data_IF_631527962167
#
_entry.id   IF_631527962167
#
_cell.length_a   1.000
_cell.length_b   1.000
_cell.length_c   1.000
_cell.angle_alpha   90.00
_cell.angle_beta   90.00
_cell.angle_gamma   90.00
#
_symmetry.space_group_name_H-M   'P 1'
#
loop_
_entity.id
_entity.type
_entity.pdbx_description
1 polymer ?
#
# COMPACT_ATOMS: atom_id res chain seq x y z
N UNK A 1 -14.67 -21.91 -0.52
CA UNK A 1 -14.93 -20.79 0.02
C UNK A 1 -14.45 -19.61 -1.02
N UNK A 2 -14.37 -18.50 -1.02
CA UNK A 2 -13.57 -17.32 -1.71
C UNK A 2 -13.35 -16.02 -0.85
N UNK A 3 -12.30 -15.58 -1.09
CA UNK A 3 -12.13 -14.37 -0.70
C UNK A 3 -12.43 -13.31 -1.26
N UNK A 4 -12.93 -12.14 -1.72
CA UNK A 4 -12.00 -11.47 -2.45
C UNK A 4 -11.72 -10.40 -1.79
N UNK A 5 -11.25 -9.64 -2.36
CA UNK A 5 -10.17 -8.21 -1.43
C UNK A 5 -10.09 -7.45 -2.81
N UNK A 6 -10.23 -6.11 -2.65
CA UNK A 6 -9.74 -4.78 -3.25
C UNK A 6 -8.42 -4.23 -2.65
N UNK A 7 -7.54 -3.74 -3.52
CA UNK A 7 -6.32 -3.09 -3.93
C UNK A 7 -6.20 -1.59 -3.84
N UNK A 8 -5.55 -0.71 -2.81
CA UNK A 8 -5.12 0.36 -3.94
C UNK A 8 -4.00 0.74 -3.24
N UNK A 9 -3.60 1.94 -3.74
CA UNK A 9 -2.52 2.70 -3.46
C UNK A 9 -2.20 4.13 -3.66
N UNK A 10 -0.82 4.67 -3.03
CA UNK A 10 -0.53 5.97 -3.64
C UNK A 10 -1.55 7.10 -4.03
N UNK A 11 -2.37 7.60 -2.93
CA UNK A 11 -3.49 8.38 -3.09
C UNK A 11 -3.19 9.61 -2.60
N UNK A 12 -2.08 9.85 -2.01
CA UNK A 12 -1.40 11.20 -2.17
C UNK A 12 -1.95 12.33 -1.34
N UNK A 13 -2.72 11.91 -0.41
CA UNK A 13 -3.61 13.35 0.00
C UNK A 13 -2.54 14.55 -0.06
N UNK A 14 -3.11 15.78 0.01
CA UNK A 14 -2.19 16.54 0.29
C UNK A 14 -2.41 17.87 0.55
N UNK A 15 -2.57 18.80 2.18
CA UNK A 15 -2.92 19.92 2.47
C UNK A 15 -2.11 21.13 1.77
N UNK A 16 -3.35 22.01 2.02
CA UNK A 16 -2.73 23.72 1.99
C UNK A 16 -1.31 24.40 2.78
N UNK A 17 -0.45 24.55 1.97
CA UNK A 17 0.71 24.89 2.31
C UNK A 17 1.03 25.39 3.93
N UNK A 18 2.30 24.26 4.71
CA UNK A 18 2.36 24.92 6.24
C UNK A 18 3.58 25.51 6.03
N UNK A 19 3.96 26.80 6.65
CA UNK A 19 4.92 27.41 6.71
C UNK A 19 6.43 26.75 7.21
N UNK A 20 5.79 25.93 8.41
CA UNK A 20 6.61 25.01 9.28
C UNK A 20 7.20 23.98 7.40
N UNK A 21 6.39 23.61 6.69
CA UNK A 21 7.37 22.66 5.60
C UNK A 21 8.83 23.76 5.26
N UNK A 22 8.58 24.86 5.45
CA UNK A 22 9.82 25.20 4.13
C UNK A 22 11.55 25.06 5.29
N UNK A 23 11.09 24.43 6.41
CA UNK A 23 12.78 24.42 7.19
C UNK A 23 12.80 23.01 7.62
N UNK A 24 12.79 21.92 6.94
CA UNK A 24 12.16 20.52 6.87
C UNK A 24 13.04 20.10 5.35
N UNK A 25 12.74 18.85 5.03
CA UNK A 25 12.71 17.81 3.96
C UNK A 25 11.28 18.06 3.23
N UNK A 26 10.34 18.45 4.17
CA UNK A 26 9.42 18.13 3.01
C UNK A 26 9.12 19.97 2.25
N UNK A 27 10.44 21.27 1.55
CA UNK A 27 10.47 21.70 1.37
C UNK A 27 10.42 21.19 -0.22
N UNK A 28 11.08 19.92 -0.25
CA UNK A 28 11.09 19.10 -1.80
C UNK A 28 9.61 18.88 -2.08
N UNK A 29 9.60 18.00 -1.48
CA UNK A 29 7.90 17.44 -1.27
C UNK A 29 7.11 18.50 -1.94
N UNK A 30 7.04 19.93 -1.08
CA UNK A 30 6.22 20.80 -1.83
C UNK A 30 6.36 21.45 -3.37
N UNK A 31 7.87 21.53 -3.67
CA UNK A 31 8.27 21.85 -4.74
C UNK A 31 7.62 20.84 -5.60
N UNK A 32 7.83 19.42 -5.58
CA UNK A 32 7.37 18.58 -6.23
C UNK A 32 6.33 18.42 -6.72
N UNK A 33 5.20 18.54 -5.31
CA UNK A 33 4.36 18.82 -5.58
C UNK A 33 3.24 19.96 -6.01
N UNK A 34 4.26 20.91 -5.93
CA UNK A 34 3.85 22.09 -6.48
C UNK A 34 4.11 22.55 -7.81
N UNK A 35 5.01 22.46 -8.39
CA UNK A 35 5.88 22.68 -9.90
C UNK A 35 5.87 21.26 -10.47
N UNK A 36 5.70 19.72 -10.68
CA UNK A 36 6.03 18.85 -11.11
C UNK A 36 4.54 17.82 -10.72
N UNK A 37 4.09 17.59 -9.86
CA UNK A 37 2.73 17.12 -9.60
C UNK A 37 1.33 17.78 -10.04
N UNK A 38 1.64 19.14 -9.98
CA UNK A 38 0.19 20.05 -9.75
C UNK A 38 -0.73 19.57 -10.82
N UNK A 39 -2.05 19.08 -10.90
CA UNK A 39 -2.72 18.53 -11.50
C UNK A 39 -2.76 17.09 -12.17
N UNK A 40 -1.75 16.30 -11.64
CA UNK A 40 -1.93 15.05 -11.91
C UNK A 40 -2.35 13.76 -11.45
N UNK A 41 -2.92 14.17 -9.89
CA UNK A 41 -3.75 13.94 -8.76
C UNK A 41 -4.94 14.26 -8.42
N UNK A 42 -5.90 13.22 -9.13
CA UNK A 42 -7.27 13.49 -8.83
C UNK A 42 -8.07 13.17 -7.38
N UNK A 43 -7.88 13.56 -6.34
CA UNK A 43 -8.25 13.23 -5.32
C UNK A 43 -10.05 13.16 -5.53
N UNK A 44 -11.11 13.67 -6.48
CA UNK A 44 -12.33 13.16 -6.32
C UNK A 44 -12.11 11.08 -7.03
N UNK A 45 -11.38 10.91 -7.35
CA UNK A 45 -11.12 9.50 -7.57
C UNK A 45 -11.16 8.86 -6.26
N UNK A 46 -10.59 9.02 -5.01
CA UNK A 46 -10.94 8.22 -3.39
C UNK A 46 -12.36 8.20 -3.75
N UNK A 47 -12.99 9.33 -3.36
CA UNK A 47 -14.32 8.88 -3.16
C UNK A 47 -15.15 8.39 -4.12
N UNK A 48 -14.68 8.75 -5.49
CA UNK A 48 -15.37 7.48 -6.22
C UNK A 48 -14.73 5.77 -6.13
N UNK A 49 -13.92 5.58 -5.62
CA UNK A 49 -13.11 4.56 -5.23
C UNK A 49 -14.06 3.55 -4.11
N UNK A 50 -13.90 4.76 -3.00
CA UNK A 50 -15.35 4.53 -2.01
C UNK A 50 -16.11 4.20 -1.81
N UNK A 51 -16.81 4.57 -3.53
CA UNK A 51 -18.26 4.30 -3.47
C UNK A 51 -18.40 3.32 -4.27
N UNK A 52 -17.61 3.34 -5.01
CA UNK A 52 -17.62 1.78 -5.81
C UNK A 52 -17.48 0.40 -5.14
N UNK A 53 -16.14 0.85 -4.03
CA UNK A 53 -15.83 -0.45 -2.95
C UNK A 53 -17.53 -0.72 -1.83
N UNK A 54 -17.82 0.28 -1.96
CA UNK A 54 -19.42 0.27 -0.62
C UNK A 54 -20.28 -0.58 -1.27
N UNK A 55 -20.88 0.33 -2.55
CA UNK A 55 -21.97 -0.15 -3.38
C UNK A 55 -21.75 -1.24 -4.09
N UNK A 56 -20.96 -1.64 -4.82
CA UNK A 56 -20.69 -2.36 -5.88
C UNK A 56 -19.73 -3.58 -5.68
N UNK A 57 -18.53 -3.62 -5.60
CA UNK A 57 -17.36 -4.45 -5.73
C UNK A 57 -17.94 -5.33 -3.76
N UNK A 58 -18.27 -4.41 -2.94
CA UNK A 58 -18.53 -4.96 -1.07
C UNK A 58 -17.27 -6.35 -0.84
N UNK A 59 -16.37 -5.59 -1.40
CA UNK A 59 -14.84 -6.87 -0.95
C UNK A 59 -15.14 -7.32 0.59
N UNK A 60 -14.36 -8.52 1.02
CA UNK A 60 -14.38 -9.15 2.08
C UNK A 60 -13.57 -8.45 3.09
N UNK A 61 -12.67 -7.67 2.32
CA UNK A 61 -11.08 -7.03 2.99
C UNK A 61 -10.72 -5.79 1.71
N UNK A 62 -10.50 -5.11 2.45
CA UNK A 62 -9.25 -3.65 1.66
C UNK A 62 -8.42 -4.08 2.16
N UNK A 63 -6.92 -3.53 1.10
CA UNK A 63 -5.69 -3.80 1.51
C UNK A 63 -5.45 -2.53 0.63
N UNK A 64 -4.95 -1.19 1.81
CA UNK A 64 -4.22 0.19 1.25
C UNK A 64 -2.94 0.15 1.62
N UNK A 65 -2.17 0.07 0.32
CA UNK A 65 -0.95 -0.30 0.17
C UNK A 65 0.36 0.90 0.68
N UNK A 66 -0.20 1.88 1.20
CA UNK A 66 0.46 2.85 1.68
C UNK A 66 0.58 4.49 0.83
N UNK A 67 1.46 4.95 0.83
CA UNK A 67 1.43 6.80 0.74
C UNK A 67 -0.08 7.10 0.84
N UNK A 68 -0.58 7.50 2.01
CA UNK A 68 -1.66 8.01 2.18
C UNK A 68 -1.48 9.68 2.25
N UNK A 69 -0.67 10.21 2.21
CA UNK A 69 -0.08 11.57 2.46
C UNK A 69 0.88 11.91 1.08
N UNK A 70 1.31 13.03 1.08
CA UNK A 70 2.40 13.29 0.37
C UNK A 70 3.83 13.84 1.07
N UNK A 71 3.28 14.46 2.54
CA UNK A 71 4.55 15.40 3.11
C UNK A 71 4.46 14.59 4.98
N UNK A 72 3.98 14.08 4.99
CA UNK A 72 3.28 13.62 6.19
C UNK A 72 3.29 14.52 7.21
N UNK A 73 2.53 15.66 6.64
CA UNK A 73 2.12 16.64 7.58
C UNK A 73 0.85 16.34 8.33
N UNK A 74 0.50 16.86 9.64
CA UNK A 74 -0.88 16.25 10.28
C UNK A 74 -2.18 16.71 9.47
N UNK A 75 -2.25 17.62 8.81
CA UNK A 75 -3.53 18.34 8.53
C UNK A 75 -4.05 17.42 7.06
N UNK A 76 -2.63 17.00 6.15
CA UNK A 76 -2.84 15.47 5.28
C UNK A 76 -3.54 14.37 5.68
N UNK A 77 -3.06 13.99 7.25
CA UNK A 77 -3.50 12.55 7.66
C UNK A 77 -5.04 13.16 8.28
N UNK A 78 -5.42 14.30 8.22
CA UNK A 78 -7.00 14.52 8.99
C UNK A 78 -7.71 14.75 7.28
N UNK A 79 -7.34 15.38 6.77
CA UNK A 79 -7.92 15.02 5.10
C UNK A 79 -7.84 13.99 4.68
N UNK A 80 -6.87 13.15 4.72
CA UNK A 80 -7.05 11.67 4.71
C UNK A 80 -8.58 10.55 5.25
N UNK A 81 -7.89 10.85 6.52
CA UNK A 81 -8.94 10.39 8.06
C UNK A 81 -10.91 10.74 6.69
N UNK A 82 -10.52 12.17 6.71
CA UNK A 82 -11.86 13.17 6.50
C UNK A 82 -12.72 12.21 5.04
N UNK A 83 -11.67 11.62 4.23
CA UNK A 83 -12.23 10.69 2.98
C UNK A 83 -12.28 9.70 3.00
N UNK A 84 -11.57 8.77 4.02
CA UNK A 84 -11.96 7.45 4.20
C UNK A 84 -12.45 7.31 4.88
N UNK A 85 -13.49 8.31 5.67
CA UNK A 85 -14.49 7.98 6.37
C UNK A 85 -15.19 7.29 6.04
N UNK A 86 -16.12 7.08 5.44
CA UNK A 86 -17.16 6.20 4.95
C UNK A 86 -16.75 5.02 4.57
N UNK A 87 -15.55 4.48 4.31
CA UNK A 87 -14.57 3.38 4.06
C UNK A 87 -14.69 2.83 5.80
N UNK A 88 -14.18 3.44 6.91
CA UNK A 88 -13.69 2.79 7.96
C UNK A 88 -15.08 3.13 8.73
N UNK A 89 -16.06 3.46 8.43
CA UNK A 89 -17.49 3.42 8.96
C UNK A 89 -18.51 2.35 8.48
N UNK A 90 -17.52 2.04 7.99
CA UNK A 90 -18.40 0.92 6.96
C UNK A 90 -18.24 -0.76 7.62
N UNK A 91 -17.10 -0.53 8.28
CA UNK A 91 -16.52 -1.72 9.06
C UNK A 91 -15.68 -3.20 8.52
N UNK A 92 -15.65 -2.68 7.16
CA UNK A 92 -14.90 -3.44 6.52
C UNK A 92 -13.43 -3.72 6.38
N UNK A 93 -12.92 -4.25 7.28
CA UNK A 93 -11.29 -4.81 7.27
C UNK A 93 -10.69 -4.14 6.19
N UNK A 94 -9.56 -3.03 7.01
CA UNK A 94 -8.63 -2.18 5.94
C UNK A 94 -7.15 -2.67 6.29
N UNK A 95 -6.69 -3.75 5.91
CA UNK A 95 -5.35 -3.62 6.09
C UNK A 95 -4.67 -2.60 5.46
N UNK A 96 -3.62 -2.34 6.45
CA UNK A 96 -2.68 -0.85 5.69
C UNK A 96 -1.37 -1.20 6.44
N UNK A 97 -0.44 -1.28 4.61
CA UNK A 97 1.05 -1.18 5.26
C UNK A 97 1.39 0.49 4.62
N UNK A 98 2.19 0.94 5.76
CA UNK A 98 2.82 2.66 5.33
C UNK A 98 4.00 2.90 4.12
N UNK A 99 3.56 3.82 3.57
CA UNK A 99 4.58 4.16 2.28
C UNK A 99 5.79 5.12 3.04
N UNK A 100 6.80 5.30 2.18
CA UNK A 100 7.37 6.65 2.75
C UNK A 100 7.14 7.90 2.84
N UNK A 101 5.63 8.35 1.66
CA UNK A 101 5.00 9.92 2.08
C UNK A 101 4.58 9.28 3.62
N UNK A 102 4.54 8.82 3.85
CA UNK A 102 3.26 8.60 5.40
C UNK A 102 4.35 8.84 6.50
N UNK A 103 5.93 8.04 6.54
CA UNK A 103 6.77 8.51 7.46
C UNK A 103 7.82 8.96 6.94
N UNK A 104 7.37 10.41 6.30
CA UNK A 104 8.43 11.28 5.26
C UNK A 104 9.88 12.16 6.37
N UNK A 105 9.29 12.32 7.43
CA UNK A 105 10.02 13.20 8.33
C UNK A 105 9.95 12.68 9.66
N UNK A 106 10.78 13.47 10.48
CA UNK A 106 11.34 12.67 11.91
C UNK A 106 10.40 13.69 13.11
N UNK A 107 9.88 14.22 12.52
CA UNK A 107 9.34 15.21 13.34
C UNK A 107 8.14 15.05 14.22
N UNK A 108 8.04 14.98 15.74
CA UNK A 108 7.36 14.83 16.29
C UNK A 108 5.67 14.33 16.43
N UNK A 109 5.25 16.03 15.70
CA UNK A 109 3.55 16.23 15.27
C UNK A 109 3.33 15.02 14.40
N UNK A 110 4.36 14.88 13.07
CA UNK A 110 4.72 14.13 12.03
C UNK A 110 4.22 12.82 12.79
N UNK A 111 5.10 12.22 13.16
CA UNK A 111 4.64 10.73 14.01
C UNK A 111 3.62 10.24 14.73
N UNK A 112 3.20 11.42 15.96
CA UNK A 112 1.88 11.33 16.52
C UNK A 112 0.65 11.23 15.54
N UNK A 113 0.50 12.19 14.28
CA UNK A 113 -0.59 12.30 13.40
C UNK A 113 -0.68 11.19 12.37
N UNK A 114 1.08 10.46 12.44
CA UNK A 114 0.77 8.90 11.82
C UNK A 114 0.06 8.13 12.35
N UNK A 115 0.21 7.81 13.91
CA UNK A 115 -0.46 6.98 15.08
C UNK A 115 -1.55 7.05 14.86
N UNK A 116 -2.14 8.23 15.28
CA UNK A 116 -3.57 8.34 15.09
C UNK A 116 -4.41 7.99 13.88
N UNK A 117 -4.22 8.69 13.07
CA UNK A 117 -4.03 8.24 11.26
C UNK A 117 -4.41 6.51 11.17
N UNK A 118 -3.32 5.83 11.60
CA UNK A 118 -3.11 4.44 11.47
C UNK A 118 -4.54 3.97 12.86
N UNK A 119 -4.15 4.33 13.47
CA UNK A 119 -5.29 3.52 14.61
C UNK A 119 -6.75 3.83 14.33
N UNK A 120 -7.15 4.54 13.40
CA UNK A 120 -8.34 5.47 13.13
C UNK A 120 -8.85 4.47 11.98
N UNK A 121 -7.97 4.42 11.03
CA UNK A 121 -7.94 3.66 9.73
C UNK A 121 -8.29 2.09 9.93
N UNK A 122 -7.47 1.43 11.07
CA UNK A 122 -7.19 0.08 11.00
C UNK A 122 -8.47 -0.48 11.96
N UNK A 123 -8.97 0.91 12.88
CA UNK A 123 -9.95 0.40 13.65
C UNK A 123 -10.28 -0.61 13.78
N UNK A 124 -11.10 -1.45 12.83
CA UNK A 124 -11.59 -2.57 12.79
C UNK A 124 -10.69 -3.93 12.45
N UNK A 125 -8.94 -3.69 12.31
CA UNK A 125 -8.12 -4.56 12.20
C UNK A 125 -7.30 -4.14 13.01
N UNK A 126 -6.92 -4.15 14.28
CA UNK A 126 -5.87 -3.32 15.11
C UNK A 126 -4.99 -4.60 14.78
N UNK A 127 -3.45 -4.19 14.45
CA UNK A 127 -2.14 -5.12 14.23
C UNK A 127 -1.21 -4.12 14.49
N UNK A 128 -0.31 -4.65 14.86
CA UNK A 128 1.16 -4.76 14.82
C UNK A 128 1.66 -4.54 13.61
N UNK A 129 3.18 -4.22 13.52
CA UNK A 129 3.95 -4.46 12.31
C UNK A 129 5.19 -5.12 12.77
N UNK A 130 5.49 -6.02 12.27
CA UNK A 130 4.88 -7.31 11.49
C UNK A 130 3.49 -7.55 12.13
N UNK A 131 2.93 -7.87 11.12
CA UNK A 131 1.20 -8.40 12.21
C UNK A 131 1.26 -9.51 10.78
N UNK A 132 -0.12 -10.45 11.40
CA UNK A 132 -1.04 -11.36 10.57
C UNK A 132 -2.41 -10.82 10.83
N UNK A 133 -3.03 -11.35 9.83
CA UNK A 133 -4.14 -11.05 9.50
C UNK A 133 -4.45 -12.09 8.68
N UNK A 134 -5.77 -13.17 9.15
CA UNK A 134 -6.72 -14.31 8.40
C UNK A 134 -7.84 -14.06 7.90
N UNK A 135 -7.84 -14.99 7.43
CA UNK A 135 -9.09 -15.45 6.40
C UNK A 135 -9.20 -16.87 6.67
N UNK A 136 -10.58 -17.38 6.38
CA UNK A 136 -10.74 -18.91 6.76
C UNK A 136 -9.85 -19.39 5.30
N UNK A 137 -9.50 -18.99 4.32
CA UNK A 137 -8.90 -19.32 3.02
C UNK A 137 -7.61 -18.73 2.64
N UNK A 138 -7.32 -17.76 3.39
CA UNK A 138 -6.37 -16.57 3.28
C UNK A 138 -4.94 -16.25 4.58
N UNK A 139 -4.04 -16.33 4.29
CA UNK A 139 -3.00 -15.58 5.49
C UNK A 139 -2.35 -14.06 5.14
N UNK A 140 -2.71 -12.94 5.20
CA UNK A 140 -2.07 -11.96 4.91
C UNK A 140 -1.32 -11.27 5.78
N UNK A 141 0.06 -11.46 5.76
CA UNK A 141 1.61 -10.86 6.74
C UNK A 141 1.73 -9.28 6.24
N UNK A 142 1.07 -8.77 7.04
CA UNK A 142 1.48 -7.06 6.33
C UNK A 142 2.41 -6.48 7.57
N UNK A 143 3.48 -5.98 6.93
CA UNK A 143 4.93 -5.27 6.80
C UNK A 143 4.80 -4.14 6.71
N UNK A 144 5.60 -3.45 8.20
CA UNK A 144 6.24 -1.89 7.47
C UNK A 144 7.46 -1.75 7.58
N UNK A 145 7.57 -1.34 6.61
CA UNK A 145 9.24 -0.60 5.62
C UNK A 145 9.96 0.53 5.23
N UNK A 146 8.47 1.63 5.67
CA UNK A 146 8.35 2.69 5.47
C UNK A 146 9.73 3.39 6.33
N UNK A 147 10.56 4.50 6.18
CA UNK A 147 11.87 4.85 7.15
C UNK A 147 11.76 6.57 6.51
N UNK A 148 12.14 6.59 7.45
CA UNK A 148 12.11 8.80 6.90
C UNK A 148 13.46 8.12 6.17
N UNK A 149 13.76 8.58 5.50
CA UNK A 149 15.46 8.60 4.64
C UNK A 149 15.60 10.24 4.01
N UNK A 150 17.06 9.92 3.60
CA UNK A 150 17.51 11.03 3.22
C UNK A 150 16.78 11.71 1.83
N UNK A 151 16.65 13.29 1.61
CA UNK A 151 15.66 13.70 0.38
C UNK A 151 15.98 13.49 -0.67
N UNK A 152 17.02 12.19 -0.99
CA UNK A 152 16.98 11.94 -2.66
C UNK A 152 16.80 10.23 -2.54
N UNK A 153 16.87 9.62 -1.23
CA UNK A 153 16.09 8.22 -1.75
C UNK A 153 14.83 8.35 -1.23
N UNK A 154 14.06 7.16 -1.86
CA UNK A 154 12.71 6.93 -1.45
C UNK A 154 12.49 5.73 -1.51
N UNK A 155 13.96 4.86 -1.04
CA UNK A 155 13.62 3.44 -0.65
C UNK A 155 12.84 2.95 0.96
N UNK A 156 12.41 1.96 0.74
CA UNK A 156 12.15 1.27 1.93
C UNK A 156 13.66 0.44 2.85
N UNK A 157 13.29 -0.16 3.63
CA UNK A 157 14.02 -1.10 4.47
C UNK A 157 13.29 -2.25 5.88
N UNK A 158 13.31 -3.04 5.48
CA UNK A 158 13.15 -4.77 5.61
C UNK A 158 14.58 -4.93 6.87
N UNK A 159 13.77 -4.39 8.23
CA UNK A 159 14.54 -5.00 9.43
C UNK A 159 14.53 -6.37 9.13
N UNK A 160 15.80 -6.96 10.02
CA UNK A 160 16.18 -8.29 10.31
C UNK A 160 14.22 -8.80 11.04
N UNK A 161 13.69 -8.14 12.08
CA UNK A 161 12.48 -8.53 12.38
C UNK A 161 11.83 -8.73 11.59
N UNK A 162 11.57 -8.09 10.98
CA UNK A 162 10.44 -8.02 9.43
C UNK A 162 10.63 -9.37 8.68
N UNK A 163 12.27 -9.85 8.32
CA UNK A 163 12.47 -10.79 7.70
C UNK A 163 12.10 -12.26 8.46
N UNK A 164 12.45 -12.18 9.24
CA UNK A 164 12.30 -13.52 10.35
C UNK A 164 11.00 -13.70 10.59
N UNK A 165 9.76 -12.93 10.53
CA UNK A 165 8.95 -12.77 10.68
C UNK A 165 7.86 -13.86 9.56
N UNK A 166 7.97 -12.97 8.55
CA UNK A 166 8.10 -13.64 7.14
C UNK A 166 8.66 -14.92 7.07
N UNK A 167 10.21 -15.08 7.07
CA UNK A 167 10.35 -16.43 7.18
C UNK A 167 9.62 -17.80 7.92
N UNK A 168 9.12 -17.12 9.35
CA UNK A 168 8.56 -18.07 10.56
C UNK A 168 6.75 -18.51 10.19
N UNK A 169 6.42 -17.38 9.55
CA UNK A 169 4.93 -17.30 8.54
C UNK A 169 4.99 -18.47 7.36
N UNK A 170 6.29 -18.10 6.60
CA UNK A 170 6.17 -18.96 5.41
C UNK A 170 6.80 -20.49 5.72
N UNK A 171 7.21 -20.85 6.90
CA UNK A 171 7.86 -22.28 7.16
C UNK A 171 6.10 -22.87 8.06
N UNK A 172 5.30 -22.52 8.75
CA UNK A 172 4.34 -22.93 8.76
C UNK A 172 3.47 -23.83 7.91
N UNK A 173 3.23 -25.13 8.79
CA UNK A 173 2.50 -26.08 7.69
C UNK A 173 0.76 -25.69 8.15
N UNK A 174 0.78 -24.41 7.00
CA UNK A 174 -0.82 -24.32 7.07
C UNK A 174 -0.81 -23.89 5.29
N UNK A 175 -1.86 -24.71 5.01
CA UNK A 175 -2.35 -25.16 3.63
C UNK A 175 -3.07 -23.43 3.13
N UNK A 176 -3.22 -23.07 3.59
CA UNK A 176 -3.94 -21.81 3.41
C UNK A 176 -2.78 -20.55 2.63
N UNK A 177 -2.50 -20.28 1.48
CA UNK A 177 -1.52 -19.03 1.10
C UNK A 177 -1.27 -18.40 1.94
N UNK A 178 0.22 -17.73 2.31
CA UNK A 178 0.37 -16.28 2.45
C UNK A 178 0.30 -15.39 1.08
N UNK A 179 -0.18 -14.37 1.75
CA UNK A 179 0.13 -13.32 0.61
C UNK A 179 0.46 -12.05 1.50
N UNK A 180 1.89 -11.40 1.32
CA UNK A 180 2.52 -9.89 1.67
C UNK A 180 2.00 -9.05 1.17
N UNK A 181 1.44 -8.43 1.92
CA UNK A 181 1.14 -6.87 2.08
C UNK A 181 2.41 -5.59 2.49
N UNK A 182 3.14 -5.09 1.56
CA UNK A 182 3.68 -4.05 1.52
C UNK A 182 3.22 -2.62 1.15
N UNK A 183 4.62 -1.93 1.53
CA UNK A 183 4.33 -0.89 0.31
C UNK A 183 5.65 -0.58 -1.10
N UNK A 184 6.52 -1.15 -0.36
CA UNK A 184 7.64 -1.46 -1.43
C UNK A 184 8.01 -2.71 -2.14
N UNK A 185 8.03 -2.83 -3.40
CA UNK A 185 8.20 -3.99 -4.06
C UNK A 185 9.56 -4.98 -3.33
N UNK A 186 9.05 -6.47 -3.18
CA UNK A 186 9.50 -7.27 -3.28
C UNK A 186 11.27 -7.57 -3.67
N UNK A 187 10.87 -7.40 -5.38
CA UNK A 187 11.32 -7.72 -6.59
C UNK A 187 11.93 -6.25 -6.98
N UNK A 188 13.31 -6.38 -6.89
CA UNK A 188 14.12 -5.20 -7.61
C UNK A 188 13.72 -5.36 -8.89
N UNK A 189 13.19 -4.28 -9.67
CA UNK A 189 13.15 -3.81 -11.07
C UNK A 189 14.09 -3.22 -11.53
N UNK A 190 15.57 -3.82 -11.90
CA UNK A 190 16.35 -3.10 -12.15
C UNK A 190 17.61 -2.95 -11.63
N UNK A 191 18.98 -2.39 -12.18
CA UNK A 191 20.13 -2.48 -11.74
C UNK A 191 20.52 -0.69 -12.06
N UNK A 192 19.11 -0.14 -12.41
CA UNK A 192 19.81 1.29 -12.30
C UNK A 192 19.44 2.12 -11.06
N UNK A 193 20.48 3.34 -11.24
CA UNK A 193 19.98 4.41 -10.40
C UNK A 193 18.47 4.68 -9.62
N UNK A 194 18.19 4.96 -10.68
CA UNK A 194 16.36 4.84 -10.66
C UNK A 194 15.81 4.04 -9.69
N UNK A 195 15.93 2.85 -10.23
CA UNK A 195 15.61 1.43 -9.72
C UNK A 195 16.17 1.53 -8.33
N UNK A 196 17.06 1.77 -8.20
CA UNK A 196 17.94 1.28 -6.42
C UNK A 196 17.13 2.52 -5.25
N UNK A 197 16.93 4.05 -6.09
CA UNK A 197 16.34 5.27 -5.61
C UNK A 197 14.96 4.50 -5.06
N UNK A 198 13.85 3.82 -5.41
CA UNK A 198 12.85 3.10 -5.00
C UNK A 198 12.74 1.90 -5.01
N UNK A 199 13.75 1.29 -4.25
CA UNK A 199 14.28 -0.52 -3.94
C UNK A 199 13.88 0.26 -2.37
N UNK A 200 13.71 -1.72 -1.98
CA UNK A 200 13.20 -2.13 -0.59
C UNK A 200 14.81 -2.77 -0.32
N UNK A 201 15.13 -2.37 0.57
CA UNK A 201 16.54 -2.33 1.01
C UNK A 201 16.57 -4.17 2.02
N UNK A 202 17.46 -4.73 2.12
CA UNK A 202 17.37 -5.51 3.02
C UNK A 202 16.39 -6.99 2.62
N UNK A 203 15.39 -7.04 1.71
CA UNK A 203 14.66 -7.57 0.78
C UNK A 203 14.72 -8.66 0.69
N UNK A 204 15.96 -9.37 0.34
CA UNK A 204 16.49 -10.52 -0.41
C UNK A 204 16.00 -12.02 0.06
N UNK A 205 16.04 -12.18 1.74
CA UNK A 205 15.04 -13.06 1.90
C UNK A 205 13.57 -13.33 1.93
N UNK A 206 13.24 -12.40 1.94
CA UNK A 206 11.54 -12.70 1.38
C UNK A 206 11.41 -12.12 0.16
N UNK A 207 12.56 -11.70 -1.11
CA UNK A 207 12.19 -12.00 -2.40
C UNK A 207 12.48 -13.42 -2.38
N UNK A 208 13.40 -14.03 -1.79
CA UNK A 208 13.60 -15.50 -2.20
C UNK A 208 12.42 -16.82 -1.93
N UNK A 209 11.33 -16.22 -0.24
CA UNK A 209 10.20 -16.91 -0.16
C UNK A 209 9.70 -16.85 -1.32
N UNK A 210 9.58 -15.06 -2.22
CA UNK A 210 8.31 -14.95 -3.21
C UNK A 210 8.69 -15.53 -4.48
N UNK A 211 9.97 -16.12 -4.79
CA UNK A 211 10.19 -17.06 -5.57
C UNK A 211 10.32 -18.56 -5.54
N UNK A 212 10.41 -18.74 -4.15
CA UNK A 212 9.92 -20.42 -3.91
C UNK A 212 8.36 -20.79 -3.78
N UNK A 213 7.47 -19.34 -4.37
CA UNK A 213 6.21 -19.64 -3.72
C UNK A 213 5.73 -19.75 -2.35
N UNK A 214 6.76 -19.87 -1.54
CA UNK A 214 6.02 -19.84 0.08
C UNK A 214 5.39 -18.63 0.63
N UNK A 215 5.92 -17.20 -0.47
CA UNK A 215 4.98 -16.08 -0.41
C UNK A 215 4.20 -16.09 -1.40
N UNK A 216 2.48 -16.64 -1.20
CA UNK A 216 1.86 -16.79 -2.98
C UNK A 216 1.90 -15.37 -3.23
N UNK A 217 1.25 -14.63 -3.19
CA UNK A 217 1.20 -13.38 -4.05
C UNK A 217 1.60 -12.32 -2.76
N UNK A 218 2.30 -11.19 -3.70
CA UNK A 218 3.01 -10.35 -2.97
C UNK A 218 2.44 -8.60 -3.49
N UNK A 219 1.75 -7.81 -2.75
CA UNK A 219 0.57 -7.13 -3.06
C UNK A 219 1.29 -5.53 -2.29
N UNK A 220 1.44 -4.52 -3.29
CA UNK A 220 2.47 -3.35 -2.73
C UNK A 220 2.24 -2.59 -3.93
N UNK A 221 2.34 -0.58 -3.47
CA UNK A 221 2.24 0.18 -4.15
C UNK A 221 4.25 0.90 -4.65
N UNK A 222 3.68 2.19 -4.34
CA UNK A 222 5.52 2.95 -4.77
C UNK A 222 5.80 3.51 -5.70
N UNK A 223 5.55 2.35 -6.85
CA UNK A 223 5.73 2.48 -8.45
C UNK A 223 5.08 3.81 -8.92
N UNK A 224 3.77 3.71 -8.61
CA UNK A 224 3.00 4.71 -9.19
C UNK A 224 1.61 4.08 -10.47
N UNK A 225 2.97 3.14 -11.18
CA UNK A 225 2.75 2.25 -12.06
C UNK A 225 1.70 0.78 -11.87
N UNK A 226 0.54 0.69 -12.29
CA UNK A 226 -0.04 -0.62 -12.15
C UNK A 226 0.68 -1.49 -12.92
N UNK A 227 1.07 -2.65 -12.24
CA UNK A 227 1.95 -3.67 -13.27
C UNK A 227 1.37 -5.09 -12.43
N UNK A 228 1.75 -6.16 -12.80
CA UNK A 228 1.83 -7.34 -12.70
C UNK A 228 2.93 -8.67 -12.88
N UNK A 229 3.25 -9.53 -12.25
CA UNK A 229 4.31 -10.56 -12.88
C UNK A 229 3.73 -12.20 -11.72
N UNK A 230 2.82 -12.71 -12.31
CA UNK A 230 2.28 -13.83 -11.88
C UNK A 230 2.01 -14.70 -12.70
N UNK A 231 2.03 -16.08 -12.28
CA UNK A 231 1.86 -17.23 -12.63
C UNK A 231 0.73 -17.28 -13.30
N UNK A 232 0.31 -18.67 -13.98
CA UNK A 232 -1.08 -19.48 -14.21
C UNK A 232 -2.59 -19.63 -13.02
N UNK A 233 -1.38 -19.15 -11.66
CA UNK A 233 -2.17 -19.42 -10.58
C UNK A 233 -2.80 -18.06 -9.91
N UNK A 234 -2.22 -17.19 -10.83
CA UNK A 234 -2.24 -15.60 -10.20
C UNK A 234 -1.12 -15.65 -9.04
N UNK A 235 -0.11 -16.25 -8.56
CA UNK A 235 0.86 -15.90 -7.67
C UNK A 235 2.27 -15.56 -8.42
N UNK A 236 2.76 -14.57 -7.43
CA UNK A 236 3.67 -13.87 -7.43
C UNK A 236 3.73 -12.00 -7.36
N UNK A 237 4.16 -11.00 -8.01
CA UNK A 237 4.02 -9.80 -7.30
C UNK A 237 3.08 -9.11 -8.25
N UNK A 238 2.09 -8.22 -7.35
CA UNK A 238 0.83 -7.26 -8.08
C UNK A 238 1.36 -5.92 -7.33
N UNK A 239 1.96 -5.04 -8.34
CA UNK A 239 2.07 -3.15 -7.96
C UNK A 239 0.63 -2.61 -8.33
N UNK A 240 -0.02 -2.41 -7.32
CA UNK A 240 -1.04 -1.18 -7.06
C UNK A 240 -1.50 -0.32 -8.20
N UNK A 241 0.00 0.58 -8.36
CA UNK A 241 -0.23 1.77 -8.94
C UNK A 241 -1.07 2.87 -7.95
N UNK A 242 -0.79 3.80 -8.79
CA UNK A 242 -1.69 5.25 -8.08
C UNK A 242 -2.97 5.60 -8.43
N UNK A 243 -3.87 5.17 -7.14
CA UNK A 243 -5.38 5.55 -7.39
C UNK A 243 -5.51 6.81 -7.63
N UNK A 244 -5.08 8.04 -7.33
CA UNK A 244 -5.04 9.26 -7.48
C UNK A 244 -4.68 9.72 -9.04
N UNK A 245 -3.59 8.95 -9.66
CA UNK A 245 -3.02 9.49 -10.96
C UNK A 245 -3.47 8.32 -12.16
N UNK A 246 -3.21 7.14 -11.66
CA UNK A 246 -3.88 6.17 -12.86
C UNK A 246 -5.44 5.35 -12.87
N UNK A 247 -5.73 6.41 -11.97
CA UNK A 247 -7.56 5.70 -11.94
C UNK A 247 -7.71 4.26 -11.75
N UNK A 248 -6.94 3.56 -11.00
CA UNK A 248 -7.01 2.23 -11.18
C UNK A 248 -7.24 1.15 -9.18
N UNK A 249 -8.35 0.67 -9.78
CA UNK A 249 -8.52 0.07 -8.11
C UNK A 249 -8.19 -1.65 -8.79
N UNK A 250 -7.63 -2.66 -7.97
CA UNK A 250 -7.33 -3.80 -8.37
C UNK A 250 -8.52 -4.88 -7.32
N UNK A 251 -9.21 -5.59 -7.83
CA UNK A 251 -10.12 -6.57 -7.20
C UNK A 251 -9.40 -8.06 -7.30
N UNK A 252 -9.02 -8.69 -6.44
CA UNK A 252 -8.61 -9.93 -6.29
C UNK A 252 -9.90 -10.61 -5.71
N UNK A 253 -9.66 -11.88 -6.58
CA UNK A 253 -10.54 -13.16 -6.19
C UNK A 253 -9.56 -14.63 -5.35
N UNK A 254 -9.68 -14.55 -4.66
CA UNK A 254 -8.73 -16.26 -4.15
C UNK A 254 -10.11 -17.09 -4.09
N UNK A 255 -10.08 -18.29 -5.10
CA UNK A 255 -11.08 -19.44 -4.90
C UNK A 255 -10.18 -20.64 -5.74
N UNK A 256 -10.53 -22.07 -5.04
CA UNK A 256 -9.62 -23.20 -5.68
C UNK A 256 -8.58 -23.17 -5.43
N UNK A 257 -7.77 -22.27 -5.13
CA UNK A 257 -6.19 -21.90 -4.78
C UNK A 257 -5.41 -21.32 -6.19
N UNK A 258 -6.57 -20.21 -6.70
CA UNK A 258 -6.43 -19.39 -7.84
C UNK A 258 -6.17 -18.27 -7.16
N UNK A 259 -5.47 -17.44 -7.77
CA UNK A 259 -5.81 -15.65 -7.72
C UNK A 259 -6.12 -15.42 -9.46
N UNK A 260 -7.87 -14.22 -8.55
CA UNK A 260 -7.88 -13.90 -10.32
C UNK A 260 -7.66 -12.32 -10.00
N UNK A 261 -7.23 -11.59 -10.84
CA UNK A 261 -7.13 -10.16 -10.97
C UNK A 261 -8.24 -9.54 -11.73
N UNK A 262 -8.83 -8.40 -11.32
CA UNK A 262 -9.46 -7.77 -12.37
C UNK A 262 -8.94 -6.22 -11.96
N UNK A 263 -8.64 -5.13 -13.29
CA UNK A 263 -8.47 -4.01 -13.09
C UNK A 263 -9.46 -2.73 -13.45
N UNK A 264 -10.06 -2.57 -12.35
CA UNK A 264 -10.86 -1.75 -12.50
C UNK A 264 -10.90 -0.25 -12.28
N UNK A 265 -11.18 0.87 -13.00
CA UNK A 265 -11.44 2.24 -12.72
C UNK A 265 -11.71 2.44 -11.20
N UNK A 266 -11.40 3.95 -10.68
CA UNK A 266 -12.43 4.27 -9.31
C UNK A 266 -13.92 4.22 -9.68
N UNK A 267 -14.31 4.29 -10.63
CA UNK A 267 -15.97 3.77 -10.83
C UNK A 267 -16.25 2.65 -10.66
N UNK A 268 -15.33 1.80 -10.53
CA UNK A 268 -15.73 0.46 -10.34
C UNK A 268 -15.82 -0.54 -11.61
N UNK A 269 -15.74 0.02 -13.01
CA UNK A 269 -15.66 0.17 -14.36
C UNK A 269 -14.20 -0.95 -14.73
N UNK A 270 -14.13 -2.27 -15.63
CA UNK A 270 -13.08 -2.57 -16.33
C UNK A 270 -12.14 -1.46 -16.62
N UNK A 271 -10.94 -1.89 -16.49
CA UNK A 271 -9.91 -0.72 -17.04
C UNK A 271 -9.77 -1.25 -18.70
N UNK A 272 -9.88 0.03 -19.41
CA UNK A 272 -9.78 -0.38 -21.12
C UNK A 272 -8.21 -1.41 -20.97
N UNK A 273 -8.25 -2.70 -21.56
CA UNK A 273 -7.37 -3.43 -21.92
C UNK A 273 -6.40 -2.29 -23.12
N UNK A 274 -4.98 -1.62 -22.15
CA UNK A 274 -4.12 -1.36 -23.00
C UNK A 274 -3.45 -2.13 -24.39
#
# INVERSE_FOLDING_TARGET
MSTKFVVFSDIHEHAVFSARALFDKRIFGLINSTFCRHGSYRMERIDAAIRAILDSLRPDLVIFAGDAVSTSDPREFESALKRLRPLIDSGIPILYSPGNHDRYVHARACREAFERFRAELTAHTPMTWPGLYETPDLRFAVIDCARPFNPVLSCGEMTPETADFLEAEAAKDDPRPLVCVGHFPLRTNGRSLAAYRHSLLGCKRAEALLNEGKIALSVVGHVHVPSQRLDARGRGELIAGSLTKKDVLREITFSDGVFTVRDLTTTGQPCPRA
#
